data_IF_853863902162
#
_entry.id   IF_853863902162
#
_cell.length_a   1.000
_cell.length_b   1.000
_cell.length_c   1.000
_cell.angle_alpha   90.00
_cell.angle_beta   90.00
_cell.angle_gamma   90.00
#
_symmetry.space_group_name_H-M   'P 1'
#
loop_
_entity.id
_entity.type
_entity.pdbx_description
1 polymer ?
#
# COMPACT_ATOMS: atom_id res chain seq x y z
N UNK A 1 12.69 -76.14 3.67
CA UNK A 1 12.86 -74.69 5.27
C UNK A 1 12.81 -73.58 4.06
N UNK A 2 11.93 -72.86 3.65
CA UNK A 2 12.19 -71.82 2.93
C UNK A 2 11.37 -70.46 3.27
N UNK A 3 12.46 -69.78 3.61
CA UNK A 3 12.16 -68.38 4.03
C UNK A 3 12.80 -67.07 3.67
N UNK A 4 11.69 -66.54 2.74
CA UNK A 4 11.99 -65.52 2.12
C UNK A 4 11.33 -63.80 2.84
N UNK A 5 11.83 -63.40 3.47
CA UNK A 5 11.64 -62.06 4.19
C UNK A 5 11.62 -61.07 2.67
N UNK A 6 10.24 -60.70 2.95
CA UNK A 6 9.84 -59.62 1.96
C UNK A 6 9.87 -58.42 2.31
N UNK A 7 10.23 -57.37 2.82
CA UNK A 7 10.59 -55.33 3.57
C UNK A 7 9.88 -54.98 2.34
N UNK A 8 8.85 -54.90 2.91
CA UNK A 8 7.99 -53.27 2.19
C UNK A 8 8.58 -52.41 2.21
N UNK A 9 8.92 -51.60 1.42
CA UNK A 9 9.24 -49.96 0.90
C UNK A 9 7.91 -49.77 0.97
N UNK A 10 7.38 -48.44 2.19
CA UNK A 10 6.28 -47.59 1.90
C UNK A 10 6.96 -46.35 0.98
N UNK A 11 6.61 -45.95 0.45
CA UNK A 11 6.96 -44.80 -0.47
C UNK A 11 5.53 -43.65 0.36
N UNK A 12 6.01 -43.04 1.24
CA UNK A 12 5.15 -42.11 1.78
C UNK A 12 5.13 -40.96 0.79
N UNK A 13 3.93 -40.95 0.21
CA UNK A 13 3.67 -39.51 -0.97
C UNK A 13 3.48 -38.48 -0.45
N UNK A 14 4.64 -37.39 -0.53
CA UNK A 14 4.39 -36.36 0.40
C UNK A 14 3.86 -35.50 -0.84
N UNK A 15 2.30 -35.15 0.21
CA UNK A 15 1.45 -34.13 -0.58
C UNK A 15 2.28 -32.95 -0.87
N UNK A 16 2.49 -33.16 -2.43
CA UNK A 16 2.24 -31.31 -2.88
C UNK A 16 1.34 -30.64 -2.51
N UNK A 17 1.25 -29.56 -2.07
CA UNK A 17 0.20 -28.45 -1.60
C UNK A 17 -0.13 -27.97 -2.92
N UNK A 18 -1.30 -27.81 -3.45
CA UNK A 18 -1.57 -27.44 -4.55
C UNK A 18 -1.09 -25.68 -4.38
N UNK A 19 -1.35 -24.98 -5.09
CA UNK A 19 -0.97 -23.66 -5.09
C UNK A 19 -2.25 -23.11 -4.73
N UNK A 20 -3.14 -22.58 -3.70
CA UNK A 20 -4.10 -22.08 -3.33
C UNK A 20 -4.65 -21.61 -4.78
N UNK A 21 -5.72 -21.94 -5.32
CA UNK A 21 -6.57 -21.29 -6.32
C UNK A 21 -7.57 -20.45 -5.89
N UNK A 22 -6.90 -19.78 -4.47
CA UNK A 22 -8.03 -18.41 -3.58
C UNK A 22 -6.90 -17.35 -4.50
N UNK A 23 -6.25 -17.30 -5.46
CA UNK A 23 -5.42 -16.05 -5.81
C UNK A 23 -6.27 -15.30 -6.83
N UNK A 24 -6.92 -16.15 -7.61
CA UNK A 24 -8.33 -16.19 -8.57
C UNK A 24 -9.92 -15.26 -7.80
N UNK A 25 -9.38 -13.70 -7.94
CA UNK A 25 -10.45 -13.67 -7.37
C UNK A 25 -10.10 -11.81 -6.45
N UNK A 26 -8.68 -11.60 -6.07
CA UNK A 26 -8.40 -10.45 -5.59
C UNK A 26 -8.68 -9.09 -6.84
N UNK A 27 -9.38 -8.15 -5.89
CA UNK A 27 -9.18 -6.98 -7.11
C UNK A 27 -8.15 -6.51 -6.42
N UNK A 28 -7.29 -5.89 -7.56
CA UNK A 28 -6.68 -4.80 -7.00
C UNK A 28 -6.58 -2.93 -7.99
N UNK A 29 -6.66 -2.51 -7.25
CA UNK A 29 -7.07 -0.95 -8.15
C UNK A 29 -5.64 -0.11 -8.37
N UNK A 30 -4.77 0.47 -9.50
CA UNK A 30 -3.99 1.15 -9.54
C UNK A 30 -4.35 2.13 -9.65
N UNK A 31 -3.55 3.79 -9.39
CA UNK A 31 -4.08 4.54 -9.89
C UNK A 31 -2.98 5.71 -10.01
N UNK A 32 -2.71 6.33 -10.96
CA UNK A 32 -1.78 7.26 -11.65
C UNK A 32 -2.54 8.64 -11.70
N UNK A 33 -2.12 9.24 -10.71
CA UNK A 33 -2.50 10.77 -10.50
C UNK A 33 -1.23 11.65 -11.75
N UNK A 34 -2.06 13.40 -11.89
CA UNK A 34 -1.44 13.96 -12.76
C UNK A 34 -0.16 13.97 -12.27
N UNK A 35 1.44 13.48 -12.66
CA UNK A 35 2.75 14.28 -11.89
C UNK A 35 3.47 15.43 -12.73
N UNK A 36 2.91 15.97 -13.72
CA UNK A 36 3.68 16.54 -14.71
C UNK A 36 4.03 15.85 -16.10
N UNK A 37 5.58 16.03 -16.15
CA UNK A 37 6.89 15.79 -17.41
C UNK A 37 7.16 14.13 -16.24
N UNK A 38 6.70 13.75 -14.77
CA UNK A 38 7.20 12.62 -14.52
C UNK A 38 6.11 11.49 -14.69
N UNK A 39 5.01 12.04 -15.05
CA UNK A 39 3.35 10.73 -15.23
C UNK A 39 4.30 9.94 -16.20
N UNK A 40 4.96 9.88 -17.28
CA UNK A 40 5.45 8.42 -17.56
C UNK A 40 6.22 7.63 -16.69
N UNK A 41 6.96 7.79 -15.93
CA UNK A 41 7.26 7.00 -15.31
C UNK A 41 6.30 6.13 -14.47
N UNK A 42 5.65 7.09 -13.61
CA UNK A 42 4.63 6.53 -12.56
C UNK A 42 3.75 5.66 -13.17
N UNK A 43 3.15 6.04 -14.62
CA UNK A 43 2.89 5.01 -15.43
C UNK A 43 3.49 3.47 -15.40
N UNK A 44 4.97 3.72 -15.98
CA UNK A 44 5.36 2.70 -16.15
C UNK A 44 5.75 1.85 -14.37
N UNK A 45 6.46 2.44 -13.73
CA UNK A 45 6.17 2.07 -12.29
C UNK A 45 4.51 1.35 -11.95
N UNK A 46 3.25 1.82 -12.54
CA UNK A 46 1.85 1.35 -11.93
C UNK A 46 1.80 0.16 -12.81
N UNK A 47 2.50 -0.20 -13.76
CA UNK A 47 2.67 -1.07 -15.48
C UNK A 47 3.11 -2.06 -14.62
N UNK A 48 4.62 -1.75 -13.60
CA UNK A 48 4.97 -3.14 -13.10
C UNK A 48 4.18 -4.14 -12.34
N UNK A 49 4.05 -3.12 -11.01
CA UNK A 49 2.93 -3.33 -10.04
C UNK A 49 1.79 -3.98 -10.66
N UNK A 50 1.01 -3.87 -11.36
CA UNK A 50 -0.14 -4.13 -12.37
C UNK A 50 -0.06 -5.39 -12.81
N UNK A 51 1.36 -5.94 -13.46
CA UNK A 51 1.82 -6.88 -14.19
C UNK A 51 2.10 -8.31 -12.79
N UNK A 52 2.89 -7.63 -12.02
CA UNK A 52 3.28 -8.45 -10.53
C UNK A 52 1.49 -8.98 -10.11
N UNK A 53 0.72 -7.97 -9.99
CA UNK A 53 -0.83 -8.13 -9.38
C UNK A 53 -1.53 -9.62 -10.45
N UNK A 54 -1.11 -9.19 -11.54
CA UNK A 54 -2.08 -10.50 -12.50
C UNK A 54 -1.43 -11.55 -12.78
N UNK A 55 0.51 -11.49 -12.50
CA UNK A 55 1.01 -12.71 -12.18
C UNK A 55 0.70 -13.61 -10.83
N UNK A 56 -0.05 -13.05 -10.06
CA UNK A 56 -0.59 -13.85 -8.64
C UNK A 56 -2.25 -14.28 -9.06
N UNK A 57 -2.77 -13.84 -10.37
CA UNK A 57 -3.67 -14.21 -10.57
C UNK A 57 -5.29 -13.25 -10.11
N UNK A 58 -4.55 -11.88 -9.71
CA UNK A 58 -5.74 -10.72 -9.63
C UNK A 58 -6.33 -10.04 -10.59
N UNK A 59 -7.74 -9.85 -10.30
CA UNK A 59 -8.43 -8.85 -11.15
C UNK A 59 -7.36 -7.35 -11.17
N UNK A 60 -6.92 -7.00 -12.23
CA UNK A 60 -6.36 -5.54 -11.67
C UNK A 60 -7.02 -4.53 -12.81
N UNK A 61 -7.44 -3.49 -12.33
CA UNK A 61 -8.04 -2.57 -12.92
C UNK A 61 -6.84 -1.02 -12.83
N UNK A 62 -6.68 -0.66 -13.70
CA UNK A 62 -5.74 0.49 -14.10
C UNK A 62 -6.51 2.28 -14.13
N UNK A 63 -6.51 3.24 -13.58
CA UNK A 63 -6.46 4.21 -14.02
C UNK A 63 -5.28 5.29 -13.85
N UNK A 64 -5.36 5.42 -15.07
CA UNK A 64 -3.95 6.75 -15.24
C UNK A 64 -4.32 7.96 -15.74
N UNK A 65 -3.78 8.96 -15.10
CA UNK A 65 -3.83 10.38 -15.43
C UNK A 65 -3.32 10.21 -17.20
N UNK A 66 -4.09 11.04 -18.11
CA UNK A 66 -4.63 12.22 -17.77
C UNK A 66 -6.44 11.87 -17.63
N UNK A 67 -6.66 10.39 -17.37
CA UNK A 67 -8.09 10.16 -17.48
C UNK A 67 -8.14 9.57 -15.28
N UNK A 68 -7.55 9.92 -14.81
CA UNK A 68 -7.48 9.63 -13.14
C UNK A 68 -8.65 10.63 -12.63
N UNK A 69 -9.62 10.41 -12.52
CA UNK A 69 -10.42 11.63 -12.25
C UNK A 69 -11.27 10.84 -10.67
N UNK A 70 -11.42 11.52 -9.91
CA UNK A 70 -12.51 11.36 -8.22
C UNK A 70 -13.52 10.39 -9.05
N UNK A 71 -13.80 10.74 -9.34
CA UNK A 71 -15.50 10.26 -10.13
C UNK A 71 -14.90 8.65 -10.23
N UNK A 72 -14.32 8.58 -11.15
CA UNK A 72 -13.43 7.12 -11.74
C UNK A 72 -12.88 6.31 -10.54
N UNK A 73 -12.01 6.97 -10.01
CA UNK A 73 -11.33 6.13 -8.76
C UNK A 73 -12.36 5.70 -8.01
N UNK A 74 -13.36 6.43 -7.22
CA UNK A 74 -14.36 6.13 -6.33
C UNK A 74 -15.07 5.02 -7.16
N UNK A 75 -16.00 4.86 -8.13
CA UNK A 75 -16.59 4.18 -8.65
C UNK A 75 -15.75 2.61 -8.82
N UNK A 76 -14.47 2.80 -8.91
CA UNK A 76 -13.32 1.25 -9.34
C UNK A 76 -12.83 0.88 -8.35
N UNK A 77 -12.61 1.69 -7.40
CA UNK A 77 -11.97 1.10 -6.21
C UNK A 77 -12.95 0.70 -4.74
N UNK A 78 -14.07 0.75 -4.89
CA UNK A 78 -15.03 -0.54 -4.19
C UNK A 78 -15.00 -0.93 -4.33
N UNK A 79 -14.52 -2.56 -2.98
CA UNK A 79 -14.15 -3.71 -3.15
C UNK A 79 -12.93 -4.23 -3.11
N UNK A 80 -12.01 -3.00 -3.10
CA UNK A 80 -10.97 -3.58 -3.99
C UNK A 80 -9.91 -3.82 -2.62
N UNK A 81 -9.59 -5.30 -2.59
CA UNK A 81 -8.70 -5.82 -1.65
C UNK A 81 -7.11 -5.26 -1.63
N UNK A 82 -6.86 -4.77 -2.65
CA UNK A 82 -5.50 -3.71 -2.81
C UNK A 82 -5.98 -2.48 -3.38
N UNK A 83 -5.40 -1.23 -2.86
CA UNK A 83 -5.05 0.27 -3.56
C UNK A 83 -4.27 0.47 -3.59
N UNK A 84 -3.05 0.83 -5.28
CA UNK A 84 -2.11 1.36 -4.82
C UNK A 84 -2.42 2.68 -5.93
N UNK A 85 -1.71 3.46 -4.98
CA UNK A 85 -1.64 4.88 -6.00
C UNK A 85 -0.37 5.77 -5.75
N UNK A 86 -0.03 6.07 -7.24
CA UNK A 86 1.55 6.59 -7.42
C UNK A 86 0.47 8.13 -7.71
N UNK A 87 1.15 8.88 -7.42
CA UNK A 87 1.32 10.45 -7.63
C UNK A 87 1.58 11.74 -6.57
N UNK A 88 0.78 13.32 -6.91
CA UNK A 88 1.36 13.79 -5.96
C UNK A 88 0.55 13.73 -4.53
N UNK A 89 1.28 13.42 -3.43
CA UNK A 89 0.92 13.63 -2.28
C UNK A 89 0.29 14.30 -1.65
N UNK A 90 -0.29 15.35 -0.60
CA UNK A 90 -0.59 16.51 0.10
C UNK A 90 -1.00 15.68 1.44
N UNK A 91 0.30 15.92 2.31
CA UNK A 91 -0.04 15.55 3.85
C UNK A 91 0.10 16.57 5.16
N UNK A 92 -0.45 16.39 5.90
CA UNK A 92 -0.60 17.11 6.66
C UNK A 92 0.29 17.04 8.43
N UNK A 93 1.46 17.30 8.86
CA UNK A 93 1.43 19.33 8.40
C UNK A 93 2.12 19.13 7.17
N UNK A 94 1.99 20.14 6.69
CA UNK A 94 3.13 20.71 5.29
C UNK A 94 3.01 21.87 5.54
N UNK A 95 3.86 22.80 4.90
CA UNK A 95 4.15 24.29 4.67
C UNK A 95 3.29 24.96 3.43
N UNK A 96 2.06 24.35 3.47
CA UNK A 96 1.12 24.98 2.37
C UNK A 96 -0.14 25.32 3.08
N UNK A 97 -1.67 25.20 2.50
CA UNK A 97 -2.34 26.01 3.30
C UNK A 97 -2.79 25.32 4.08
N UNK A 98 -3.62 25.66 5.33
CA UNK A 98 -3.70 24.71 6.74
C UNK A 98 -4.66 23.98 6.49
N UNK A 99 -4.46 23.02 7.08
CA UNK A 99 -5.38 21.39 7.40
C UNK A 99 -7.09 21.58 6.80
N UNK A 100 -6.89 20.56 5.90
CA UNK A 100 -8.38 20.70 5.28
C UNK A 100 -8.77 19.08 5.21
N UNK A 101 -9.71 18.83 5.77
CA UNK A 101 -10.40 17.24 5.77
C UNK A 101 -10.67 17.43 3.88
N UNK A 102 -10.74 17.66 2.93
CA UNK A 102 -11.14 18.14 1.84
C UNK A 102 -9.95 17.75 0.54
N UNK A 103 -8.75 18.19 1.40
CA UNK A 103 -7.37 18.26 0.51
C UNK A 103 -6.25 17.93 0.34
N UNK A 104 -6.08 17.55 2.33
CA UNK A 104 -5.19 17.00 2.86
C UNK A 104 -5.00 15.21 2.77
N UNK A 105 -4.32 14.43 2.99
CA UNK A 105 -4.05 13.25 3.40
C UNK A 105 -4.87 11.88 2.43
N UNK A 106 -5.01 12.74 1.51
CA UNK A 106 -5.11 11.52 0.42
C UNK A 106 -4.76 11.58 -1.01
N UNK A 107 -5.63 11.98 -2.13
CA UNK A 107 -4.99 11.60 -3.96
C UNK A 107 -4.71 13.10 -4.24
N UNK A 108 -3.90 13.29 -5.16
CA UNK A 108 -3.91 14.24 -6.17
C UNK A 108 -4.36 13.61 -7.86
N UNK A 109 -5.57 13.99 -7.93
CA UNK A 109 -6.00 13.31 -9.06
C UNK A 109 -6.57 14.76 -10.46
N UNK A 110 -6.57 13.99 -11.88
CA UNK A 110 -6.90 14.75 -13.09
C UNK A 110 -8.33 15.37 -11.89
N UNK A 111 -8.15 17.02 -12.50
CA UNK A 111 -9.90 18.05 -11.86
C UNK A 111 -10.46 17.60 -13.38
N UNK A 112 -10.02 17.35 -14.72
CA UNK A 112 -10.86 16.80 -15.89
C UNK A 112 -10.21 16.41 -16.45
N UNK A 113 -11.31 15.20 -16.93
CA UNK A 113 -10.68 14.00 -17.59
C UNK A 113 -10.12 14.25 -18.61
N UNK A 114 -8.90 14.00 -19.34
CA UNK A 114 -8.66 13.92 -20.46
C UNK A 114 -7.67 15.43 -21.03
N UNK A 115 -7.71 16.26 -19.56
CA UNK A 115 -6.89 17.57 -19.95
C UNK A 115 -5.07 17.72 -19.01
N UNK A 116 -5.02 16.07 -19.77
CA UNK A 116 -3.20 16.26 -19.49
C UNK A 116 -2.90 16.04 -17.83
N UNK A 117 -1.59 15.98 -17.66
CA UNK A 117 -1.26 15.76 -16.58
C UNK A 117 0.07 16.46 -15.11
N UNK A 118 -1.18 18.08 -15.70
CA UNK A 118 -0.72 18.86 -14.78
C UNK A 118 -1.94 19.34 -14.11
N UNK A 119 -3.06 19.13 -14.32
CA UNK A 119 -4.21 19.59 -13.94
C UNK A 119 -4.96 19.10 -12.54
N UNK A 120 -4.14 18.77 -11.54
CA UNK A 120 -3.99 18.42 -10.46
C UNK A 120 -5.55 19.10 -9.64
N UNK A 121 -5.88 18.07 -8.95
CA UNK A 121 -6.86 18.72 -8.02
C UNK A 121 -6.73 17.66 -6.82
N UNK A 122 -7.10 18.29 -5.49
CA UNK A 122 -6.50 17.13 -4.20
C UNK A 122 -8.00 16.72 -3.88
N UNK A 123 -7.50 15.50 -3.17
CA UNK A 123 -9.05 14.87 -2.69
C UNK A 123 -8.55 14.06 -1.67
N UNK A 124 -8.95 14.86 0.07
CA UNK A 124 -8.47 14.56 0.61
C UNK A 124 -8.81 13.12 1.48
N UNK A 125 -8.65 13.41 3.24
CA UNK A 125 -9.21 12.27 4.22
C UNK A 125 -10.38 12.26 3.62
N UNK A 126 -11.36 13.18 3.61
CA UNK A 126 -12.72 13.47 3.77
C UNK A 126 -13.26 11.80 2.40
N UNK A 127 -12.82 12.11 1.35
CA UNK A 127 -12.58 11.33 0.39
C UNK A 127 -12.01 9.99 0.20
N UNK A 128 -11.00 9.96 1.02
CA UNK A 128 -10.44 8.55 1.08
C UNK A 128 -11.43 7.55 2.01
N UNK A 129 -12.12 8.07 3.25
CA UNK A 129 -12.82 7.00 3.76
C UNK A 129 -14.54 6.70 3.28
N UNK A 130 -14.36 7.13 2.31
CA UNK A 130 -15.54 7.13 1.05
C UNK A 130 -15.27 5.98 -0.09
N UNK A 131 -14.01 5.47 -0.29
CA UNK A 131 -13.61 4.34 -1.29
C UNK A 131 -14.26 3.06 -1.51
N UNK A 132 -14.88 2.81 -0.19
CA UNK A 132 -15.51 1.55 0.30
C UNK A 132 -15.02 0.48 -0.18
N UNK A 133 -13.67 0.50 0.72
CA UNK A 133 -12.48 -0.70 -0.08
C UNK A 133 -13.24 -2.53 0.99
N UNK A 134 -12.81 -2.90 0.20
CA UNK A 134 -13.36 -4.52 0.75
C UNK A 134 -12.38 -4.98 2.09
N UNK A 135 -13.39 -5.78 3.02
CA UNK A 135 -12.73 -5.82 4.79
C UNK A 135 -11.18 -6.17 4.29
N UNK A 136 -10.75 -5.98 5.16
CA UNK A 136 -9.08 -6.09 5.42
C UNK A 136 -8.10 -5.80 4.30
N UNK A 137 -8.76 -5.00 3.45
CA UNK A 137 -7.70 -4.30 2.24
C UNK A 137 -6.62 -3.30 2.67
N UNK A 138 -5.52 -3.76 2.05
CA UNK A 138 -4.49 -3.35 2.14
C UNK A 138 -4.39 -2.14 0.55
N UNK A 139 -3.60 -0.74 1.47
CA UNK A 139 -3.47 0.86 0.80
C UNK A 139 -1.61 0.43 0.24
N UNK A 140 -1.11 0.78 -0.83
CA UNK A 140 -0.35 1.26 -0.90
C UNK A 140 -0.09 2.36 -1.55
N UNK A 141 0.80 3.51 -0.94
CA UNK A 141 1.12 4.61 -1.10
C UNK A 141 2.80 4.81 -1.85
N UNK A 142 2.83 5.19 -3.14
CA UNK A 142 4.56 4.67 -3.36
C UNK A 142 4.53 5.89 -4.28
N UNK A 143 5.75 6.14 -3.79
CA UNK A 143 6.82 7.66 -4.19
C UNK A 143 5.96 9.15 -4.26
N UNK A 144 5.39 8.92 -3.06
CA UNK A 144 4.15 9.99 -2.23
C UNK A 144 5.05 10.98 -1.16
N UNK A 145 5.24 12.04 -1.76
CA UNK A 145 5.33 13.40 -0.72
C UNK A 145 4.59 13.29 0.51
N UNK A 146 4.93 13.22 1.76
CA UNK A 146 4.35 13.25 2.97
C UNK A 146 3.96 11.66 3.71
N UNK A 147 3.33 11.04 2.49
CA UNK A 147 2.69 9.48 3.27
C UNK A 147 3.72 9.05 4.36
N UNK A 148 5.01 8.69 3.67
CA UNK A 148 5.85 8.29 4.64
C UNK A 148 6.66 8.95 6.12
N UNK A 149 5.99 10.19 6.42
CA UNK A 149 6.52 11.00 6.99
C UNK A 149 8.03 12.08 6.46
N UNK A 150 7.63 11.66 5.04
CA UNK A 150 9.15 12.43 4.25
C UNK A 150 8.46 13.83 4.15
N UNK A 151 9.67 14.82 3.57
CA UNK A 151 9.04 16.04 3.19
C UNK A 151 8.95 15.85 1.43
N UNK A 152 8.89 16.69 0.82
CA UNK A 152 8.63 17.02 -0.94
C UNK A 152 10.61 16.47 -1.09
N UNK A 153 10.81 16.09 -2.12
CA UNK A 153 11.95 16.14 -2.89
C UNK A 153 12.85 17.50 -2.84
N UNK A 154 13.99 17.50 -2.64
CA UNK A 154 14.36 19.03 -2.08
C UNK A 154 14.49 19.99 -0.55
N UNK A 155 13.02 19.47 -0.42
CA UNK A 155 12.81 20.25 0.97
C UNK A 155 13.67 19.50 2.05
N UNK A 156 13.70 20.61 3.29
CA UNK A 156 14.30 19.92 4.49
C UNK A 156 14.10 19.24 5.08
N UNK A 157 14.47 18.36 5.42
CA UNK A 157 13.81 17.22 6.50
C UNK A 157 13.16 17.10 7.56
N UNK A 158 11.83 16.67 7.58
CA UNK A 158 10.89 16.72 8.74
C UNK A 158 11.57 16.25 9.99
N UNK A 159 10.84 16.97 11.62
CA UNK A 159 11.09 15.90 12.79
C UNK A 159 10.75 14.92 12.82
N UNK A 160 11.03 14.12 13.50
CA UNK A 160 10.30 12.97 14.01
C UNK A 160 9.14 12.99 14.25
N UNK A 161 8.53 14.15 15.30
CA UNK A 161 6.87 14.55 15.53
C UNK A 161 6.39 14.64 14.48
N UNK A 162 6.98 15.49 13.84
CA UNK A 162 6.26 15.31 12.00
C UNK A 162 5.98 14.42 11.46
N UNK A 163 7.33 13.47 11.17
CA UNK A 163 7.00 12.52 10.00
C UNK A 163 6.00 11.34 11.09
N UNK A 164 6.18 11.05 12.40
CA UNK A 164 4.86 10.70 13.22
C UNK A 164 3.51 11.20 12.53
N UNK A 165 3.28 12.67 12.75
CA UNK A 165 1.84 13.25 13.02
C UNK A 165 1.37 13.01 11.03
N UNK A 166 2.51 13.01 10.24
CA UNK A 166 2.09 12.69 8.59
C UNK A 166 1.58 11.05 8.28
N UNK A 167 2.38 10.29 8.92
CA UNK A 167 1.89 8.86 8.80
C UNK A 167 0.65 8.72 9.23
N UNK A 168 0.48 9.51 10.58
CA UNK A 168 -0.88 8.76 11.03
C UNK A 168 -2.18 9.93 10.43
N UNK A 169 -1.81 11.31 9.69
CA UNK A 169 -2.85 11.40 9.22
C UNK A 169 -3.10 11.01 8.35
N UNK A 170 -2.21 10.63 7.12
CA UNK A 170 -2.18 10.06 5.96
C UNK A 170 -2.93 8.30 5.91
N UNK A 171 -2.70 7.71 7.17
CA UNK A 171 -3.56 6.89 7.16
C UNK A 171 -5.05 6.52 7.61
N UNK A 172 -5.25 7.69 8.17
CA UNK A 172 -6.31 7.77 8.44
C UNK A 172 -7.87 7.86 7.82
N UNK A 173 -7.74 8.39 6.44
CA UNK A 173 -8.97 8.12 5.68
C UNK A 173 -8.74 6.58 4.90
N UNK A 174 -8.20 6.59 4.67
CA UNK A 174 -7.97 4.83 4.42
C UNK A 174 -8.55 4.08 5.35
N UNK A 175 -7.91 3.72 6.52
CA UNK A 175 -8.39 3.10 7.40
C UNK A 175 -9.82 3.22 8.02
N UNK A 176 -10.14 4.51 7.40
CA UNK A 176 -11.69 4.18 7.63
C UNK A 176 -12.39 3.64 6.88
N UNK A 177 -11.81 3.73 5.21
CA UNK A 177 -12.68 3.54 4.19
C UNK A 177 -12.63 1.67 4.36
N UNK A 178 -12.21 1.05 5.46
CA UNK A 178 -11.92 -0.53 5.22
C UNK A 178 -10.70 -1.04 5.26
N UNK A 179 -9.66 -0.12 5.07
CA UNK A 179 -8.25 -0.85 4.97
C UNK A 179 -8.00 -1.52 6.12
N UNK A 180 -6.86 -2.61 6.32
CA UNK A 180 -6.21 -2.84 8.01
C UNK A 180 -5.14 -2.28 7.97
N UNK A 181 -4.04 -2.19 6.88
CA UNK A 181 -2.99 -1.35 6.52
C UNK A 181 -2.73 -0.36 5.63
N UNK A 182 -2.15 0.70 5.73
CA UNK A 182 -1.53 1.05 4.91
C UNK A 182 -0.15 1.31 4.73
N UNK A 183 0.44 0.88 3.75
CA UNK A 183 1.83 0.85 3.78
C UNK A 183 2.38 2.45 2.37
N UNK A 184 3.33 3.00 2.83
CA UNK A 184 3.71 3.87 2.12
C UNK A 184 4.84 3.72 2.04
N UNK A 185 5.60 4.47 1.00
CA UNK A 185 7.47 4.78 0.46
C UNK A 185 7.40 5.80 -0.41
N UNK A 186 8.22 6.56 0.11
CA UNK A 186 8.49 7.98 -0.39
C UNK A 186 9.68 7.98 -2.01
N UNK A 187 10.32 6.78 -2.07
CA UNK A 187 11.35 6.52 -2.95
C UNK A 187 12.06 5.04 -3.44
N UNK A 188 11.46 3.82 -2.58
CA UNK A 188 11.67 2.38 -3.16
C UNK A 188 9.98 1.89 -3.53
N UNK A 189 10.48 1.05 -4.57
CA UNK A 189 9.69 0.47 -5.11
C UNK A 189 8.61 -1.22 -3.87
N UNK A 190 7.65 -0.60 -4.05
CA UNK A 190 6.35 -1.27 -3.13
C UNK A 190 6.16 -2.87 -3.47
N UNK A 191 7.25 -3.50 -4.29
CA UNK A 191 6.38 -4.80 -4.90
C UNK A 191 6.51 -5.69 -4.05
N UNK A 192 7.52 -5.91 -2.96
CA UNK A 192 7.38 -6.80 -1.63
C UNK A 192 5.97 -7.00 -1.34
N UNK A 193 5.07 -5.94 -0.92
CA UNK A 193 3.99 -6.01 -0.52
C UNK A 193 2.98 -6.62 -1.02
N UNK A 194 2.93 -7.02 -2.55
CA UNK A 194 2.32 -7.50 -3.42
C UNK A 194 2.82 -8.98 -3.04
N UNK A 195 4.27 -9.23 -3.48
CA UNK A 195 4.85 -10.47 -2.98
C UNK A 195 4.17 -11.32 -1.86
N UNK A 196 4.59 -10.39 -0.56
CA UNK A 196 3.88 -11.51 0.54
C UNK A 196 2.68 -11.24 0.94
N UNK A 197 1.54 -10.22 0.51
CA UNK A 197 0.32 -10.61 0.49
C UNK A 197 -0.16 -11.96 0.03
N UNK A 198 0.06 -11.96 -1.48
CA UNK A 198 -0.52 -13.18 -2.63
C UNK A 198 0.48 -14.47 -2.45
N UNK A 199 1.84 -14.48 -2.02
CA UNK A 199 2.46 -15.74 -1.76
C UNK A 199 2.93 -16.13 -0.54
N UNK A 200 3.30 -15.06 0.49
CA UNK A 200 3.52 -14.90 1.75
C UNK A 200 2.42 -16.13 2.37
N UNK A 201 3.17 -16.62 3.86
CA UNK A 201 2.54 -17.66 4.43
C UNK A 201 1.57 -16.83 5.51
N UNK A 202 0.44 -18.15 4.88
CA UNK A 202 -1.02 -17.26 5.64
C UNK A 202 -0.59 -16.61 7.13
N UNK A 203 0.04 -16.84 8.39
CA UNK A 203 0.70 -16.58 9.73
C UNK A 203 1.42 -15.49 9.39
N UNK A 204 1.48 -15.20 8.63
CA UNK A 204 2.66 -13.72 7.99
C UNK A 204 1.95 -12.56 8.63
N UNK A 205 2.06 -11.96 9.69
CA UNK A 205 1.55 -10.32 10.13
C UNK A 205 1.85 -9.35 9.03
N UNK A 206 1.30 -8.24 9.02
CA UNK A 206 1.13 -7.23 8.17
C UNK A 206 2.68 -6.49 8.48
N UNK A 207 2.88 -6.48 10.09
CA UNK A 207 3.85 -6.43 10.60
C UNK A 207 5.18 -7.52 9.95
N UNK A 208 5.12 -8.15 10.32
CA UNK A 208 6.30 -8.98 9.66
C UNK A 208 6.33 -8.44 8.10
N UNK A 209 5.55 -8.66 7.14
CA UNK A 209 5.01 -8.19 5.69
C UNK A 209 6.24 -6.79 5.25
N UNK A 210 6.13 -5.61 5.96
CA UNK A 210 6.73 -4.17 6.51
C UNK A 210 7.80 -4.67 6.21
N UNK A 211 8.76 -5.83 7.22
CA UNK A 211 9.94 -6.25 7.10
C UNK A 211 10.60 -7.13 6.57
N UNK A 212 9.59 -7.14 5.32
CA UNK A 212 10.28 -8.48 4.13
C UNK A 212 10.71 -7.02 3.01
N UNK A 213 10.75 -5.53 3.05
CA UNK A 213 11.18 -5.02 2.04
C UNK A 213 12.81 -5.24 2.29
N UNK A 214 13.04 -5.37 0.49
CA UNK A 214 14.35 -5.35 0.75
C UNK A 214 15.88 -4.70 0.72
N UNK A 215 15.23 -3.37 0.60
CA UNK A 215 15.61 -1.95 1.44
C UNK A 215 15.35 -1.71 2.51
N UNK A 216 15.20 -2.45 3.58
CA UNK A 216 14.83 -2.21 4.84
C UNK A 216 16.59 -1.79 5.54
N UNK A 217 16.41 -0.76 6.67
CA UNK A 217 17.88 -0.88 7.11
C UNK A 217 17.63 -1.19 8.53
N UNK A 218 16.52 -0.89 9.15
CA UNK A 218 16.12 -1.82 10.76
C UNK A 218 16.94 -0.77 12.13
N UNK A 219 18.01 0.21 11.13
CA UNK A 219 19.30 0.73 12.05
C UNK A 219 18.10 1.81 13.60
N UNK A 220 17.20 2.54 12.32
CA UNK A 220 16.28 3.61 13.09
C UNK A 220 15.37 3.62 13.74
N UNK A 221 14.82 2.36 13.63
CA UNK A 221 13.48 2.09 13.57
C UNK A 221 12.38 2.65 14.66
N UNK A 222 11.18 2.91 14.36
CA UNK A 222 10.32 2.93 15.91
C UNK A 222 9.09 2.64 15.07
N UNK A 223 8.25 2.19 16.32
CA UNK A 223 6.55 2.65 16.23
C UNK A 223 6.29 3.48 16.87
N UNK A 224 4.68 3.88 16.87
CA UNK A 224 3.71 4.61 17.66
C UNK A 224 2.39 3.83 17.64
N UNK A 225 1.86 4.38 18.60
CA UNK A 225 0.42 4.18 18.04
C UNK A 225 -0.63 5.25 17.65
N UNK A 226 -1.35 4.82 16.76
CA UNK A 226 -2.14 5.95 16.05
C UNK A 226 -3.26 6.68 16.95
N UNK A 227 -2.65 8.25 17.21
CA UNK A 227 -4.05 9.23 18.25
C UNK A 227 -5.39 9.11 17.60
N UNK A 228 -5.16 9.22 15.83
CA UNK A 228 -6.54 9.72 15.06
C UNK A 228 -7.26 8.46 15.04
N UNK A 229 -6.88 6.84 15.09
CA UNK A 229 -7.46 5.84 14.42
C UNK A 229 -6.92 4.72 16.37
N UNK A 230 -7.89 4.88 16.88
CA UNK A 230 -8.11 3.88 17.98
C UNK A 230 -7.79 2.12 17.64
N UNK A 231 -6.74 1.68 18.16
CA UNK A 231 -6.31 0.58 18.37
C UNK A 231 -5.39 0.20 16.87
N UNK A 232 -5.18 1.39 16.11
CA UNK A 232 -4.13 1.41 14.86
C UNK A 232 -2.50 1.79 15.73
N UNK A 233 -1.88 0.85 14.89
CA UNK A 233 -0.13 1.67 15.10
C UNK A 233 0.34 1.28 14.16
N UNK A 234 1.51 1.83 14.17
CA UNK A 234 2.60 2.50 12.87
C UNK A 234 3.94 1.63 12.87
N UNK A 235 4.54 1.33 12.04
CA UNK A 235 6.07 1.07 11.83
C UNK A 235 7.01 2.09 11.08
N UNK A 236 7.67 2.43 11.48
CA UNK A 236 8.56 3.51 10.56
C UNK A 236 9.83 2.84 10.42
N UNK A 237 10.71 2.89 9.63
CA UNK A 237 11.87 2.04 9.04
C UNK A 237 13.07 3.44 8.45
N UNK A 238 13.13 4.40 9.14
CA UNK A 238 14.10 5.49 8.52
C UNK A 238 15.22 5.09 8.03
N UNK A 239 15.52 5.57 6.92
CA UNK A 239 16.77 5.58 6.44
C UNK A 239 17.88 5.88 7.26
N UNK A 240 18.42 7.04 7.79
CA UNK A 240 19.03 8.10 8.35
C UNK A 240 17.66 8.72 9.49
N UNK A 241 18.32 9.87 10.32
CA UNK A 241 17.91 10.64 11.37
C UNK A 241 16.95 11.06 10.19
N UNK A 242 15.64 11.56 10.48
CA UNK A 242 14.90 12.78 9.76
C UNK A 242 14.66 12.22 8.17
N UNK A 243 15.47 11.04 7.96
CA UNK A 243 15.22 10.58 6.34
C UNK A 243 13.79 9.64 6.37
N UNK A 244 12.68 9.65 6.43
CA UNK A 244 11.29 8.61 6.27
C UNK A 244 10.88 8.43 5.08
N UNK A 245 11.55 7.61 4.35
CA UNK A 245 11.20 6.89 3.01
C UNK A 245 9.55 5.68 3.20
N UNK A 246 9.88 4.75 4.28
CA UNK A 246 8.84 4.19 4.47
C UNK A 246 8.29 3.68 5.65
N UNK A 247 6.62 3.35 5.54
CA UNK A 247 6.39 3.34 6.70
C UNK A 247 4.71 2.45 6.86
N UNK A 248 4.31 1.90 7.61
CA UNK A 248 3.03 1.21 7.66
C UNK A 248 2.34 1.45 8.74
N UNK A 249 0.88 2.05 8.56
CA UNK A 249 -0.16 2.33 10.00
C UNK A 249 -0.77 0.71 9.78
N UNK A 250 -1.68 0.76 10.73
CA UNK A 250 -2.88 -0.02 10.46
C UNK A 250 -2.94 -1.11 12.41
N UNK A 251 -3.57 -2.00 11.70
CA UNK A 251 -3.85 -3.13 12.30
C UNK A 251 -2.99 -4.48 12.39
N UNK A 252 -1.35 -3.66 12.68
CA UNK A 252 -0.04 -4.59 12.33
C UNK A 252 -0.10 -5.94 12.62
N UNK A 253 -1.15 -6.61 13.33
CA UNK A 253 -1.15 -7.67 13.63
C UNK A 253 -1.96 -8.81 13.10
N UNK A 254 -2.57 -8.03 12.25
CA UNK A 254 -4.03 -8.89 10.86
C UNK A 254 -2.79 -9.50 10.04
N UNK A 255 -2.96 -10.82 9.68
CA UNK A 255 -2.82 -11.89 9.27
C UNK A 255 -2.65 -11.60 7.76
N UNK A 256 -1.47 -12.28 6.92
CA UNK A 256 -1.89 -12.31 5.38
C UNK A 256 -3.23 -13.47 5.01
N UNK A 257 -3.51 -14.07 5.92
CA UNK A 257 -4.35 -15.07 5.77
C UNK A 257 -5.94 -14.90 6.00
N UNK A 258 -5.40 -13.34 7.08
CA UNK A 258 -6.97 -12.19 7.13
C UNK A 258 -7.33 -11.76 6.08
N UNK A 259 -6.18 -10.95 5.25
CA UNK A 259 -6.31 -10.55 4.49
C UNK A 259 -6.76 -11.27 3.02
N UNK A 260 -6.27 -12.55 2.94
CA UNK A 260 -7.29 -13.54 2.09
C UNK A 260 -8.05 -13.83 2.09
N UNK A 261 -8.91 -13.72 3.56
CA UNK A 261 -10.13 -14.02 4.29
C UNK A 261 -11.14 -12.81 3.57
N UNK A 262 -10.63 -11.65 3.41
CA UNK A 262 -11.32 -10.30 2.78
C UNK A 262 -11.28 -9.85 1.88
#
# INVERSE_FOLDING_TARGET
MTGILAALVALGALGATAPDTQAAGYKVVIVVGPVGSATSEYRDGARRLAAQARNYGASVYEIYSPYATWSKVRTVAAGANVLIYLGHGNGWPSPYAPFSTTSKDGMGLNATSGSGNSNTKYYGEYYMAKLGLAPNAVVMLNRLCYASGNSEWGASNPTRSTAIKRVDNYGYGFLRSGAKAVFASGITGMGYVLKGLFTGSKAMTIKQLFWTDPNRTGSYKFGFTSVRTPGASAQMDPYKPSRYYRSVIGWLGVTVGDWRAG
#
